data_IF_001062021741
#
_entry.id   IF_001062021741
#
_cell.length_a   1.000
_cell.length_b   1.000
_cell.length_c   1.000
_cell.angle_alpha   90.00
_cell.angle_beta   90.00
_cell.angle_gamma   90.00
#
_symmetry.space_group_name_H-M   'P 1'
#
loop_
_entity.id
_entity.type
_entity.pdbx_description
1 polymer ?
#
# COMPACT_ATOMS: atom_id res chain seq x y z
N UNK A 1 -27.76 0.14 26.12
CA UNK A 1 -26.78 -0.30 26.02
C UNK A 1 -26.48 0.79 24.46
N UNK A 2 -25.65 2.28 23.95
CA UNK A 2 -25.28 2.00 22.62
C UNK A 2 -24.02 1.42 22.08
N UNK A 3 -24.70 0.52 21.10
CA UNK A 3 -23.58 -0.28 19.85
C UNK A 3 -23.11 0.59 19.24
N UNK A 4 -22.05 1.14 19.35
CA UNK A 4 -21.64 2.07 18.25
C UNK A 4 -21.04 1.26 17.09
N UNK A 5 -21.69 0.92 16.31
CA UNK A 5 -21.16 0.53 14.98
C UNK A 5 -20.51 1.76 14.13
N UNK A 6 -19.12 1.31 14.13
CA UNK A 6 -18.11 2.14 13.40
C UNK A 6 -18.37 1.68 11.97
N UNK A 7 -18.60 3.10 11.44
CA UNK A 7 -19.12 2.63 9.72
C UNK A 7 -17.88 1.83 8.95
N UNK A 8 -17.68 0.64 8.38
CA UNK A 8 -17.46 -0.46 7.42
C UNK A 8 -17.25 0.38 6.36
N UNK A 9 -15.61 0.81 6.46
CA UNK A 9 -15.33 1.56 5.16
C UNK A 9 -14.44 0.49 4.51
N UNK A 10 -15.03 0.40 3.14
CA UNK A 10 -14.67 -0.70 2.64
C UNK A 10 -12.67 -0.73 2.29
N UNK A 11 -12.06 -1.81 2.57
CA UNK A 11 -10.23 -1.40 2.17
C UNK A 11 -10.33 -1.88 1.09
N UNK A 12 -9.12 -1.25 0.47
CA UNK A 12 -9.03 -1.12 -0.64
C UNK A 12 -7.41 -2.05 -0.38
N UNK A 13 -7.59 -3.69 -1.09
CA UNK A 13 -6.36 -4.56 -1.44
C UNK A 13 -5.66 -4.40 -2.71
N UNK A 14 -4.36 -4.27 -2.46
CA UNK A 14 -3.61 -3.84 -3.70
C UNK A 14 -2.54 -5.13 -3.68
N UNK A 15 -2.76 -6.15 -5.10
CA UNK A 15 -2.22 -6.98 -5.38
C UNK A 15 -1.18 -6.95 -6.25
N UNK A 16 -0.51 -7.96 -6.46
CA UNK A 16 0.66 -8.23 -7.97
C UNK A 16 -0.34 -8.39 -8.90
N UNK A 17 -0.35 -8.27 -10.24
CA UNK A 17 -0.86 -8.60 -11.37
C UNK A 17 -0.75 -9.85 -11.72
N UNK A 18 0.37 -10.34 -11.55
CA UNK A 18 0.94 -11.44 -11.90
C UNK A 18 0.68 -12.91 -11.08
N UNK A 19 1.14 -12.77 -9.99
CA UNK A 19 1.19 -13.58 -8.77
C UNK A 19 -0.18 -13.87 -7.66
N UNK A 20 -0.61 -12.55 -7.71
CA UNK A 20 -2.10 -12.33 -6.91
C UNK A 20 -1.76 -11.92 -5.52
N UNK A 21 -0.70 -11.89 -5.52
CA UNK A 21 0.84 -11.86 -3.74
C UNK A 21 0.17 -10.20 -3.33
N UNK A 22 0.00 -10.10 -2.19
CA UNK A 22 -0.23 -8.88 -1.38
C UNK A 22 1.03 -7.79 -0.93
N UNK A 23 2.60 -9.23 -1.36
CA UNK A 23 3.83 -8.69 -1.02
C UNK A 23 4.49 -7.25 -1.70
N UNK A 24 3.96 -6.52 -2.09
CA UNK A 24 3.99 -5.75 -2.92
C UNK A 24 4.75 -3.92 -2.25
N UNK A 25 5.56 -3.61 -3.14
CA UNK A 25 6.27 -2.44 -3.05
C UNK A 25 6.01 -1.00 -4.83
N UNK A 26 6.40 0.27 -4.07
CA UNK A 26 6.39 1.19 -4.96
C UNK A 26 7.76 1.68 -4.37
N UNK A 27 7.95 2.07 -5.66
CA UNK A 27 9.30 3.43 -5.46
C UNK A 27 8.52 4.29 -4.95
N UNK A 28 10.30 4.96 -4.16
CA UNK A 28 9.79 6.05 -3.71
C UNK A 28 10.79 7.25 -3.14
N UNK A 29 10.99 8.49 -3.23
CA UNK A 29 11.98 9.16 -2.54
C UNK A 29 11.46 9.30 -0.88
N UNK A 30 12.50 9.39 -0.33
CA UNK A 30 12.52 9.92 1.34
C UNK A 30 13.09 11.25 1.43
N UNK A 31 12.62 12.34 1.99
CA UNK A 31 13.03 13.94 2.55
C UNK A 31 13.49 13.63 3.59
N UNK A 32 14.76 14.08 4.13
CA UNK A 32 15.15 14.69 5.39
C UNK A 32 14.45 15.77 5.84
N UNK A 33 14.06 15.25 7.10
CA UNK A 33 12.95 16.38 7.75
C UNK A 33 14.47 16.54 8.78
N UNK A 34 14.49 18.07 8.61
CA UNK A 34 15.18 18.80 10.25
C UNK A 34 14.70 18.97 11.47
N UNK A 35 12.88 19.05 11.28
CA UNK A 35 12.44 19.17 12.45
C UNK A 35 12.08 18.26 13.36
N UNK A 36 12.22 16.96 12.58
CA UNK A 36 11.91 15.79 12.78
C UNK A 36 13.13 14.68 13.17
N UNK A 37 14.27 15.17 12.65
CA UNK A 37 15.31 15.04 12.54
C UNK A 37 15.39 13.27 12.34
N UNK A 38 14.61 13.25 10.79
CA UNK A 38 14.03 11.52 10.22
C UNK A 38 14.11 11.68 8.90
N UNK A 39 14.05 10.59 7.92
CA UNK A 39 13.37 10.18 6.98
C UNK A 39 12.08 10.02 6.72
N UNK A 40 11.65 10.80 6.06
CA UNK A 40 10.41 11.17 5.95
C UNK A 40 9.86 10.52 4.35
N UNK A 41 8.56 9.70 4.34
CA UNK A 41 8.21 9.56 2.81
C UNK A 41 7.96 10.88 2.25
N UNK A 42 8.33 11.32 1.25
CA UNK A 42 8.20 12.26 -0.06
C UNK A 42 7.04 12.13 -0.42
N UNK A 43 7.15 11.12 -1.85
CA UNK A 43 6.33 10.76 -3.10
C UNK A 43 6.67 9.69 -3.44
N UNK A 44 5.54 8.74 -3.54
CA UNK A 44 5.67 7.35 -4.19
C UNK A 44 5.40 7.06 -5.71
N UNK A 45 6.03 6.81 -6.57
CA UNK A 45 6.42 6.55 -8.04
C UNK A 45 5.02 5.67 -8.55
N UNK A 46 5.01 5.24 -9.81
CA UNK A 46 4.46 3.95 -10.33
C UNK A 46 4.80 3.19 -10.73
N UNK A 47 6.21 2.58 -10.40
CA UNK A 47 7.19 1.51 -10.22
C UNK A 47 6.82 1.04 -9.25
N UNK A 48 6.42 -0.45 -9.66
CA UNK A 48 6.34 -1.22 -8.48
C UNK A 48 7.32 -2.92 -8.76
N UNK A 49 7.67 -3.11 -7.34
CA UNK A 49 7.91 -4.41 -7.44
C UNK A 49 7.09 -5.61 -6.49
N UNK A 50 7.28 -6.96 -7.01
CA UNK A 50 6.82 -7.84 -6.30
C UNK A 50 7.85 -8.90 -5.67
N UNK A 51 7.62 -8.81 -4.21
CA UNK A 51 8.85 -9.36 -3.48
C UNK A 51 8.57 -11.20 -3.94
N UNK A 52 7.00 -11.65 -4.24
CA UNK A 52 6.84 -13.10 -3.86
C UNK A 52 7.47 -13.50 -5.41
N UNK A 53 7.23 -12.67 -6.84
CA UNK A 53 7.80 -12.73 -7.91
C UNK A 53 9.47 -12.24 -8.00
N UNK A 54 9.83 -11.48 -6.85
CA UNK A 54 10.97 -10.98 -7.26
C UNK A 54 11.77 -10.53 -8.15
N UNK A 55 10.88 -9.43 -9.14
CA UNK A 55 10.77 -8.69 -10.17
C UNK A 55 9.91 -6.94 -10.09
N UNK A 56 10.02 -6.56 -10.77
CA UNK A 56 9.27 -5.16 -11.19
C UNK A 56 7.91 -6.07 -11.52
N UNK A 57 6.35 -5.37 -11.28
CA UNK A 57 5.00 -6.08 -11.21
C UNK A 57 4.69 -4.71 -11.87
N UNK A 58 2.96 -4.63 -12.42
CA UNK A 58 1.91 -4.04 -11.83
C UNK A 58 0.99 -4.30 -11.20
N UNK A 59 0.15 -3.39 -10.53
CA UNK A 59 -0.47 -3.48 -9.08
C UNK A 59 -1.85 -3.35 -9.52
N UNK A 60 -2.66 -4.40 -8.94
CA UNK A 60 -4.08 -4.44 -9.20
C UNK A 60 -4.83 -3.81 -7.89
N UNK A 61 -5.50 -3.24 -7.62
CA UNK A 61 -6.65 -2.87 -6.46
C UNK A 61 -7.82 -2.92 -6.64
N UNK A 62 -8.09 -3.51 -5.51
CA UNK A 62 -9.36 -4.38 -5.41
C UNK A 62 -10.12 -4.07 -4.03
N UNK A 63 -11.52 -3.37 -3.99
CA UNK A 63 -12.35 -3.16 -2.80
C UNK A 63 -12.13 -4.35 -1.73
N UNK A 64 -12.03 -4.46 -1.04
CA UNK A 64 -12.19 -5.82 0.06
C UNK A 64 -13.73 -5.36 1.03
N UNK A 65 -14.73 -5.97 0.61
CA UNK A 65 -16.15 -5.95 1.46
C UNK A 65 -15.68 -7.00 2.24
N UNK A 66 -14.90 -7.21 2.99
CA UNK A 66 -15.21 -8.11 3.83
C UNK A 66 -16.13 -7.76 5.05
N UNK A 67 -17.26 -8.33 5.69
CA UNK A 67 -17.63 -8.07 6.94
C UNK A 67 -16.85 -8.62 8.08
#
# INVERSE_FOLDING_TARGET
>A
MITTTSPIHPKTVVRCATCRGERVMRDAWACWSYERQQWELGQAFDHAYCEDCERDCTLEETMDDAP
#
